data_IF_695459018589
#
_entry.id   IF_695459018589
#
_cell.length_a   1.000
_cell.length_b   1.000
_cell.length_c   1.000
_cell.angle_alpha   90.00
_cell.angle_beta   90.00
_cell.angle_gamma   90.00
#
_symmetry.space_group_name_H-M   'P 1'
#
loop_
_entity.id
_entity.type
_entity.pdbx_description
1 polymer ?
#
# COMPACT_ATOMS: atom_id res chain seq x y z
N UNK A 1 -2.01 -32.09 0.04
CA UNK A 1 -1.30 -31.26 -1.09
C UNK A 1 0.22 -31.56 -1.28
N UNK A 2 1.04 -31.85 -2.51
CA UNK A 2 2.62 -31.85 -2.11
C UNK A 2 2.92 -30.63 -2.33
N UNK A 3 4.12 -30.57 -1.33
CA UNK A 3 5.23 -28.92 -1.19
C UNK A 3 5.14 -28.78 -3.15
N UNK A 4 5.31 -29.31 -3.69
CA UNK A 4 5.45 -29.36 -5.28
C UNK A 4 4.67 -28.30 -5.80
N UNK A 5 3.15 -28.67 -5.32
CA UNK A 5 1.87 -27.77 -5.31
C UNK A 5 2.15 -26.54 -5.15
N UNK A 6 2.38 -26.48 -3.48
CA UNK A 6 2.60 -24.95 -3.28
C UNK A 6 3.64 -24.04 -3.68
N UNK A 7 4.64 -24.80 -3.98
CA UNK A 7 5.56 -23.96 -4.40
C UNK A 7 5.42 -22.88 -5.81
N UNK A 8 5.19 -24.37 -6.99
CA UNK A 8 4.45 -23.69 -8.10
C UNK A 8 3.88 -22.30 -8.33
N UNK A 9 2.30 -22.58 -7.00
CA UNK A 9 1.57 -21.59 -6.85
C UNK A 9 2.05 -20.39 -6.29
N UNK A 10 3.36 -20.14 -5.59
CA UNK A 10 3.76 -18.68 -5.65
C UNK A 10 4.04 -17.97 -6.44
N UNK A 11 4.75 -18.62 -7.66
CA UNK A 11 5.44 -17.70 -8.54
C UNK A 11 3.58 -17.33 -9.55
N UNK A 12 2.65 -17.61 -9.25
CA UNK A 12 1.58 -16.88 -10.37
C UNK A 12 0.49 -15.95 -9.55
N UNK A 13 0.71 -15.51 -8.32
CA UNK A 13 -0.32 -15.21 -7.43
C UNK A 13 0.25 -13.92 -8.01
N UNK A 14 -0.90 -13.04 -8.41
CA UNK A 14 -1.00 -11.45 -8.58
C UNK A 14 -1.59 -10.76 -7.27
N UNK A 15 -0.79 -9.92 -6.46
CA UNK A 15 -1.24 -9.21 -5.10
C UNK A 15 -1.33 -7.91 -5.48
N UNK A 16 -2.04 -7.01 -5.64
CA UNK A 16 -2.17 -5.22 -5.89
C UNK A 16 -2.45 -5.16 -4.22
N UNK A 17 -1.54 -4.92 -3.68
CA UNK A 17 -1.70 -4.15 -2.15
C UNK A 17 -1.03 -2.52 -2.57
N UNK A 18 -1.84 -1.66 -2.48
CA UNK A 18 -1.60 -0.80 -2.62
C UNK A 18 -2.30 0.25 -2.00
N UNK A 19 -1.90 1.55 -1.35
CA UNK A 19 -2.99 2.55 -0.57
C UNK A 19 -3.58 3.36 -2.07
N UNK A 20 -4.70 3.92 -1.76
CA UNK A 20 -5.39 5.10 -2.79
C UNK A 20 -4.65 6.67 -2.61
N UNK A 21 -3.51 6.82 -2.08
CA UNK A 21 -3.12 8.04 -1.63
C UNK A 21 -1.44 8.52 -2.67
N UNK A 22 -0.92 9.28 -3.02
CA UNK A 22 0.13 9.32 -3.70
C UNK A 22 1.59 8.88 -2.69
N UNK A 23 1.55 9.10 -0.95
CA UNK A 23 2.27 8.71 -0.53
C UNK A 23 1.72 7.58 0.82
N UNK A 24 2.43 6.83 1.58
CA UNK A 24 2.04 6.20 2.65
C UNK A 24 2.18 7.85 3.32
N UNK A 25 1.43 7.55 4.62
CA UNK A 25 1.48 8.43 6.00
C UNK A 25 2.46 7.98 6.91
N UNK A 26 2.95 6.54 6.58
CA UNK A 26 4.21 6.11 7.71
C UNK A 26 5.40 6.67 7.02
N UNK A 27 5.50 6.63 5.57
CA UNK A 27 6.58 7.36 5.21
C UNK A 27 6.90 8.74 5.18
N UNK A 28 5.50 9.84 5.31
CA UNK A 28 6.03 11.19 6.17
C UNK A 28 6.21 11.03 7.34
N UNK A 29 5.71 10.41 8.41
CA UNK A 29 6.12 10.32 9.70
C UNK A 29 7.80 10.02 9.62
N UNK A 30 8.15 8.92 8.89
CA UNK A 30 9.71 8.55 9.06
C UNK A 30 10.66 9.92 8.90
N UNK A 31 9.35 10.60 7.24
CA UNK A 31 10.57 11.41 7.03
C UNK A 31 10.57 12.73 8.22
N UNK A 32 9.34 13.01 8.46
CA UNK A 32 9.33 14.12 9.46
C UNK A 32 10.27 13.80 10.75
N UNK A 33 10.49 12.53 11.56
CA UNK A 33 11.36 11.85 12.72
C UNK A 33 12.71 12.54 11.95
N UNK A 34 12.98 12.27 10.67
CA UNK A 34 14.56 12.43 10.22
C UNK A 34 15.06 13.68 9.79
N UNK A 35 13.89 15.03 10.06
CA UNK A 35 13.63 15.74 8.87
C UNK A 35 14.37 16.09 7.63
N UNK A 36 13.64 15.32 6.95
CA UNK A 36 13.57 15.17 5.67
C UNK A 36 12.55 15.64 5.43
N UNK A 37 12.72 16.34 3.65
CA UNK A 37 11.46 16.38 3.08
C UNK A 37 10.67 15.53 2.22
N UNK A 38 9.40 15.39 1.90
CA UNK A 38 8.48 14.70 1.06
C UNK A 38 8.66 15.05 -0.48
N UNK A 39 8.54 14.07 -1.37
CA UNK A 39 8.54 14.59 -2.79
C UNK A 39 7.29 15.67 -3.01
N UNK A 40 7.22 16.86 -3.85
CA UNK A 40 6.31 17.89 -4.61
C UNK A 40 5.12 16.69 -4.77
N UNK A 41 3.87 17.59 -4.57
CA UNK A 41 2.50 16.95 -5.16
C UNK A 41 1.98 15.95 -4.77
N UNK A 42 2.27 15.87 -3.51
CA UNK A 42 1.63 14.03 -3.32
C UNK A 42 0.82 14.32 -1.34
N UNK A 43 1.51 16.17 -0.97
CA UNK A 43 0.61 16.29 0.19
C UNK A 43 0.31 17.60 0.30
N UNK A 44 -1.11 18.26 0.64
CA UNK A 44 -1.06 19.30 1.37
C UNK A 44 -0.78 19.46 2.95
N UNK A 45 -0.88 20.51 3.51
CA UNK A 45 -0.86 21.03 4.81
C UNK A 45 -2.56 21.58 4.99
N UNK A 46 -2.45 21.86 6.58
CA UNK A 46 -3.53 22.07 7.03
C UNK A 46 -4.65 23.17 6.46
N UNK A 47 -3.71 23.73 5.56
CA UNK A 47 -4.09 25.61 5.05
C UNK A 47 -4.94 24.93 2.97
N UNK A 48 -4.64 23.89 3.27
CA UNK A 48 -4.84 22.92 1.42
C UNK A 48 -3.32 23.43 0.74
N UNK A 49 -2.90 23.99 0.90
CA UNK A 49 -1.38 24.29 0.20
C UNK A 49 -0.35 23.07 0.32
N UNK A 50 0.19 23.07 -1.35
CA UNK A 50 1.02 21.78 -1.50
C UNK A 50 2.44 21.94 -0.52
N UNK A 51 3.07 21.42 0.07
CA UNK A 51 4.14 21.45 0.74
C UNK A 51 4.79 20.36 0.29
N UNK A 52 5.95 20.06 0.51
CA UNK A 52 6.94 19.12 0.55
C UNK A 52 7.93 19.07 2.32
N UNK A 53 7.57 20.07 3.29
CA UNK A 53 7.61 19.85 4.79
C UNK A 53 6.91 18.59 5.20
N UNK A 54 7.43 17.64 5.38
CA UNK A 54 6.74 16.45 6.33
C UNK A 54 5.97 16.89 7.47
N UNK A 55 6.57 17.84 8.17
CA UNK A 55 5.51 18.06 9.79
C UNK A 55 4.22 18.42 9.03
N UNK A 56 4.10 19.97 8.21
CA UNK A 56 3.18 19.91 7.76
C UNK A 56 1.84 19.49 7.24
N UNK A 57 2.63 18.12 6.65
CA UNK A 57 2.39 17.17 5.71
C UNK A 57 1.40 15.88 6.54
N UNK A 58 1.47 16.44 7.93
CA UNK A 58 0.97 15.13 9.01
C UNK A 58 0.16 15.81 9.47
N UNK A 59 0.00 17.33 9.41
CA UNK A 59 -1.16 18.06 9.87
C UNK A 59 -2.83 18.61 8.51
N UNK A 60 -2.08 18.10 7.30
CA UNK A 60 -2.68 18.28 6.32
C UNK A 60 -3.20 16.78 5.51
N UNK A 61 -3.09 16.61 4.31
CA UNK A 61 -4.03 15.89 3.81
C UNK A 61 -2.75 14.87 2.47
N UNK A 62 -2.65 13.60 2.28
CA UNK A 62 -2.42 13.04 1.27
C UNK A 62 -3.51 13.42 0.03
N UNK A 63 -2.18 13.97 -0.96
CA UNK A 63 -3.20 13.87 -2.46
C UNK A 63 -3.29 12.18 -3.07
N UNK A 64 -4.36 11.95 -3.34
CA UNK A 64 -4.83 10.53 -3.93
C UNK A 64 -4.31 10.74 -5.29
N UNK A 65 -3.94 9.12 -5.51
CA UNK A 65 -2.95 8.74 -7.08
C UNK A 65 -4.10 8.92 -7.82
N UNK A 66 -3.62 9.53 -9.03
CA UNK A 66 -4.21 9.43 -10.26
C UNK A 66 -5.53 10.82 -9.88
N UNK A 67 -5.22 11.43 -9.34
CA UNK A 67 -6.13 12.58 -9.15
C UNK A 67 -7.49 12.42 -8.56
N UNK A 68 -8.40 13.04 -9.78
CA UNK A 68 -10.03 12.91 -8.95
C UNK A 68 -10.47 11.39 -9.52
N UNK A 69 -10.01 10.71 -10.23
CA UNK A 69 -10.16 8.91 -10.44
C UNK A 69 -9.48 8.82 -9.23
N UNK A 70 -8.89 8.86 -8.84
CA UNK A 70 -7.97 8.06 -7.25
C UNK A 70 -8.73 8.55 -6.32
N UNK A 71 -8.94 9.58 -5.82
CA UNK A 71 -10.27 10.39 -5.15
C UNK A 71 -11.89 9.52 -5.02
N UNK A 72 -12.26 9.94 -6.03
CA UNK A 72 -13.57 8.40 -6.19
C UNK A 72 -13.30 7.06 -6.20
N UNK A 73 -11.98 6.35 -6.64
CA UNK A 73 -12.08 5.14 -6.02
C UNK A 73 -12.10 4.92 -4.11
N UNK A 74 -10.94 6.01 -3.57
CA UNK A 74 -10.88 5.85 -2.35
C UNK A 74 -11.96 6.31 -1.79
N UNK A 75 -12.91 6.87 -2.37
CA UNK A 75 -14.10 7.22 -1.75
C UNK A 75 -15.39 5.85 -1.47
N UNK A 76 -15.20 5.05 -2.80
CA UNK A 76 -15.99 3.79 -2.90
C UNK A 76 -15.49 2.76 -1.92
N UNK A 77 -14.15 2.75 -1.49
CA UNK A 77 -13.63 2.04 -0.39
C UNK A 77 -14.00 2.61 0.86
N UNK A 78 -14.23 3.71 1.43
CA UNK A 78 -14.72 4.27 2.71
C UNK A 78 -16.06 3.96 2.84
N UNK A 79 -17.16 4.07 1.35
CA UNK A 79 -18.45 3.74 1.62
C UNK A 79 -18.13 2.15 1.91
N UNK A 80 -17.79 1.00 0.87
CA UNK A 80 -17.92 -0.45 1.31
C UNK A 80 -16.97 -0.62 2.70
N UNK A 81 -16.00 -0.22 3.44
CA UNK A 81 -15.62 -0.31 4.41
C UNK A 81 -16.27 0.01 5.87
N UNK A 82 -16.62 1.35 5.49
CA UNK A 82 -17.36 2.03 6.39
C UNK A 82 -18.43 2.28 6.34
N UNK A 83 -19.05 2.94 5.41
CA UNK A 83 -20.96 2.73 5.91
C UNK A 83 -21.36 2.13 5.54
N UNK A 84 -21.08 1.29 4.08
CA UNK A 84 -21.94 -0.14 4.11
C UNK A 84 -21.68 -1.25 5.30
N UNK A 85 -20.39 -1.62 6.38
CA UNK A 85 -20.46 -2.39 7.22
C UNK A 85 -20.87 -1.82 8.54
N UNK A 86 -21.18 -0.66 8.83
CA UNK A 86 -22.24 0.57 10.01
C UNK A 86 -20.23 0.31 10.58
N UNK A 87 -18.90 0.66 10.16
CA UNK A 87 -17.98 1.40 10.90
C UNK A 87 -17.55 2.94 10.54
N UNK A 88 -16.02 3.51 11.34
CA UNK A 88 -15.97 4.66 11.11
C UNK A 88 -15.36 4.84 9.53
N UNK A 89 -16.05 5.62 9.20
CA UNK A 89 -15.82 6.34 7.72
C UNK A 89 -15.79 8.15 7.81
N UNK A 90 -15.39 8.58 6.91
CA UNK A 90 -15.50 9.79 6.04
C UNK A 90 -14.30 10.89 7.66
N UNK A 91 -13.29 10.06 7.37
CA UNK A 91 -12.03 10.94 8.48
C UNK A 91 -12.26 10.53 10.06
N UNK A 92 -13.63 9.68 10.61
CA UNK A 92 -13.45 9.37 11.54
C UNK A 92 -13.05 8.09 12.37
N UNK A 93 -11.99 7.68 11.34
CA UNK A 93 -11.41 6.84 12.04
C UNK A 93 -10.01 7.23 12.38
N UNK A 94 -10.42 6.95 13.88
CA UNK A 94 -8.44 7.33 14.78
C UNK A 94 -7.48 7.18 13.86
N UNK A 95 -6.39 7.77 14.36
CA UNK A 95 -5.19 7.96 13.98
C UNK A 95 -4.84 6.75 15.12
N UNK A 96 -3.96 5.53 15.16
CA UNK A 96 -3.06 5.11 16.17
C UNK A 96 -2.24 5.56 16.73
N UNK A 97 -1.74 6.61 15.73
CA UNK A 97 -0.49 7.46 16.91
C UNK A 97 -0.59 8.43 17.41
N UNK A 98 -1.82 9.07 17.24
CA UNK A 98 -2.24 10.50 18.01
C UNK A 98 -3.33 10.72 18.64
N UNK A 99 -4.49 9.78 18.69
CA UNK A 99 -5.35 9.30 18.77
C UNK A 99 -6.19 8.01 19.60
N UNK A 100 -5.73 8.29 20.99
CA UNK A 100 -5.93 7.25 22.01
C UNK A 100 -7.84 7.00 22.09
N UNK A 101 -8.64 7.78 21.99
CA UNK A 101 -9.79 8.15 22.69
C UNK A 101 -10.88 6.95 22.62
N UNK A 102 -9.98 5.35 22.94
CA UNK A 102 -10.94 4.22 22.34
C UNK A 102 -10.42 4.02 20.79
N UNK A 103 -11.52 2.81 20.17
CA UNK A 103 -11.20 1.81 19.16
C UNK A 103 -10.91 2.47 18.12
N UNK A 104 -9.74 2.50 16.78
CA UNK A 104 -10.24 3.12 15.30
C UNK A 104 -11.42 2.59 15.56
N UNK A 105 -12.20 1.64 15.16
CA UNK A 105 -13.39 1.35 14.83
C UNK A 105 -13.36 0.84 13.14
N UNK A 106 -12.51 0.59 12.22
CA UNK A 106 -11.85 0.05 11.40
C UNK A 106 -12.89 -1.04 10.70
N UNK A 107 -13.53 -0.81 9.70
CA UNK A 107 -14.46 -1.70 8.95
C UNK A 107 -13.42 -2.52 7.58
N UNK A 108 -13.60 -3.55 7.35
CA UNK A 108 -13.26 -4.96 6.53
C UNK A 108 -14.54 -5.04 5.83
N UNK A 109 -13.84 -5.30 4.10
CA UNK A 109 -14.98 -5.84 3.20
C UNK A 109 -13.66 -7.06 2.50
N UNK A 110 -14.49 -8.16 2.30
CA UNK A 110 -13.96 -9.45 2.34
C UNK A 110 -14.72 -9.99 0.42
N UNK A 111 -14.57 -10.16 -0.32
CA UNK A 111 -15.05 -10.39 -1.88
C UNK A 111 -14.15 -11.94 -1.96
N UNK A 112 -14.61 -12.73 -1.99
CA UNK A 112 -14.00 -14.09 -2.98
C UNK A 112 -14.75 -14.49 -4.15
N UNK A 113 -14.41 -15.12 -5.27
CA UNK A 113 -14.76 -15.33 -6.21
C UNK A 113 -14.05 -16.60 -6.66
N UNK A 114 -15.17 -17.48 -7.23
CA UNK A 114 -14.30 -18.47 -7.50
C UNK A 114 -13.76 -18.47 -9.04
N UNK A 115 -12.23 -19.27 -9.39
CA UNK A 115 -12.02 -18.95 -10.12
C UNK A 115 -11.90 -19.36 -11.46
N UNK A 116 -12.96 -20.29 -11.34
CA UNK A 116 -13.43 -21.24 -12.81
C UNK A 116 -15.00 -20.87 -13.03
N UNK A 117 -15.45 -19.63 -12.30
CA UNK A 117 -17.15 -19.40 -12.49
C UNK A 117 -17.70 -19.45 -13.94
N UNK A 118 -16.36 -18.10 -14.52
CA UNK A 118 -17.05 -17.68 -15.90
C UNK A 118 -16.35 -18.82 -16.72
N UNK A 119 -15.30 -19.09 -16.14
CA UNK A 119 -14.27 -19.23 -17.99
C UNK A 119 -13.36 -20.79 -16.98
N UNK A 120 -13.46 -22.10 -17.89
CA UNK A 120 -12.71 -23.20 -16.83
C UNK A 120 -11.30 -23.13 -17.33
N UNK A 121 -10.69 -22.44 -18.20
CA UNK A 121 -9.33 -22.54 -18.06
C UNK A 121 -8.59 -20.99 -17.99
N UNK A 122 -9.64 -20.00 -16.63
CA UNK A 122 -8.92 -18.90 -16.03
C UNK A 122 -6.76 -18.55 -15.57
N UNK A 123 -6.74 -20.22 -15.59
CA UNK A 123 -5.31 -20.12 -14.79
C UNK A 123 -4.30 -19.89 -16.12
N UNK A 124 -4.99 -20.46 -17.47
CA UNK A 124 -4.02 -20.37 -18.51
C UNK A 124 -4.30 -18.81 -19.03
N UNK A 125 -5.18 -18.33 -19.50
CA UNK A 125 -5.64 -16.62 -19.54
C UNK A 125 -4.54 -15.96 -18.88
N UNK A 126 -4.83 -16.18 -17.35
CA UNK A 126 -3.73 -15.38 -16.46
C UNK A 126 -2.17 -15.49 -16.94
N UNK A 127 -2.05 -16.48 -17.26
CA UNK A 127 -0.48 -16.81 -17.78
C UNK A 127 -0.17 -15.99 -19.43
N UNK A 128 -1.34 -16.45 -19.97
CA UNK A 128 -1.15 -15.17 -21.06
C UNK A 128 -1.54 -14.06 -20.94
N UNK A 129 -2.24 -13.06 -20.28
CA UNK A 129 -2.14 -11.97 -20.19
C UNK A 129 -0.79 -11.38 -19.55
N UNK A 130 -0.54 -12.12 -18.46
CA UNK A 130 0.90 -11.72 -17.83
C UNK A 130 2.52 -12.31 -18.97
N UNK A 131 1.81 -12.79 -19.90
CA UNK A 131 3.17 -12.64 -20.98
C UNK A 131 2.95 -11.51 -22.17
N UNK A 132 1.76 -11.74 -22.23
CA UNK A 132 1.50 -10.11 -22.65
C UNK A 132 1.97 -8.74 -22.53
N UNK A 133 1.73 -8.68 -21.37
CA UNK A 133 2.05 -7.27 -20.25
C UNK A 133 3.77 -6.98 -20.47
N UNK A 134 4.42 -8.37 -20.82
CA UNK A 134 5.96 -8.28 -20.14
C UNK A 134 6.28 -8.21 -21.32
N UNK A 135 5.46 -8.22 -22.93
CA UNK A 135 6.52 -8.58 -23.75
C UNK A 135 6.04 -7.04 -24.66
N UNK A 136 5.12 -6.05 -23.67
CA UNK A 136 4.89 -4.84 -24.74
C UNK A 136 6.25 -4.23 -24.41
N UNK A 137 6.14 -2.87 -25.97
CA UNK A 137 7.50 -1.95 -25.38
C UNK A 137 7.52 -1.28 -24.35
N UNK A 138 8.88 -1.32 -24.14
CA UNK A 138 9.09 -0.85 -22.43
C UNK A 138 10.68 0.37 -23.06
N UNK A 139 10.77 1.49 -22.56
CA UNK A 139 11.62 2.38 -22.19
C UNK A 139 12.70 1.66 -21.95
N UNK A 140 13.64 2.01 -22.77
CA UNK A 140 15.41 1.28 -22.37
C UNK A 140 16.04 1.22 -21.24
N UNK A 141 15.81 0.21 -20.64
CA UNK A 141 16.84 -0.36 -19.64
C UNK A 141 15.50 -0.43 -18.03
N UNK A 142 14.21 0.10 -18.63
CA UNK A 142 12.97 -0.75 -17.70
C UNK A 142 12.93 -2.11 -17.29
N UNK A 143 11.95 -2.05 -16.50
CA UNK A 143 11.38 -3.61 -16.45
C UNK A 143 9.95 -3.11 -15.96
N UNK A 144 9.11 -4.03 -16.52
CA UNK A 144 7.32 -4.13 -16.32
C UNK A 144 7.34 -4.85 -14.90
N UNK A 145 6.56 -4.58 -14.50
CA UNK A 145 6.17 -5.89 -13.22
C UNK A 145 4.60 -5.96 -13.54
N UNK A 146 4.47 -7.23 -13.17
CA UNK A 146 2.90 -7.49 -12.55
C UNK A 146 2.60 -6.79 -11.14
N UNK A 147 1.32 -7.37 -10.34
CA UNK A 147 1.23 -6.92 -9.52
C UNK A 147 1.90 -8.04 -8.10
N UNK A 148 2.60 -7.64 -7.54
CA UNK A 148 3.19 -8.18 -6.65
C UNK A 148 4.53 -8.41 -7.01
N UNK A 149 4.89 -8.85 -7.89
CA UNK A 149 6.22 -9.26 -8.70
C UNK A 149 7.29 -8.67 -8.05
N UNK A 150 7.11 -7.39 -8.06
CA UNK A 150 8.26 -6.50 -6.49
C UNK A 150 8.78 -7.21 -5.57
N UNK A 151 7.62 -7.18 -5.02
CA UNK A 151 7.56 -7.60 -3.45
C UNK A 151 8.17 -9.25 -3.10
N UNK A 152 7.96 -10.09 -4.42
CA UNK A 152 8.57 -11.15 -4.18
C UNK A 152 9.99 -11.25 -4.35
N UNK A 153 10.36 -10.49 -5.90
CA UNK A 153 11.77 -9.98 -5.91
C UNK A 153 12.35 -9.83 -4.05
N UNK A 154 11.86 -8.69 -3.74
CA UNK A 154 12.45 -7.93 -2.51
C UNK A 154 12.61 -9.40 -1.49
N UNK A 155 11.47 -9.93 -1.24
CA UNK A 155 11.11 -10.79 -0.32
C UNK A 155 12.41 -11.95 -0.52
N UNK A 156 12.79 -12.57 -1.42
CA UNK A 156 13.92 -13.43 -1.87
C UNK A 156 15.36 -12.83 -1.59
N UNK A 157 15.61 -11.98 -1.64
CA UNK A 157 16.47 -11.05 -1.98
C UNK A 157 16.93 -10.39 -0.09
N UNK A 158 16.03 -9.99 0.57
CA UNK A 158 16.11 -9.98 1.71
C UNK A 158 15.67 -11.04 3.02
N UNK A 159 15.42 -12.31 2.15
CA UNK A 159 15.56 -13.55 3.44
C UNK A 159 16.92 -13.97 4.19
N UNK A 160 17.82 -13.34 3.15
CA UNK A 160 19.75 -13.33 3.17
C UNK A 160 20.24 -12.31 4.37
N UNK A 161 19.19 -11.44 4.73
CA UNK A 161 19.89 -10.06 4.81
C UNK A 161 19.48 -9.22 6.25
N UNK A 162 20.22 -9.15 6.69
CA UNK A 162 19.65 -7.97 7.93
C UNK A 162 18.72 -6.82 7.68
N UNK A 163 17.82 -6.43 8.35
CA UNK A 163 17.21 -4.67 8.32
C UNK A 163 17.80 -3.94 8.73
N UNK A 164 18.10 -3.10 7.58
CA UNK A 164 18.84 -1.73 8.78
C UNK A 164 17.64 -1.21 9.36
N UNK A 165 18.12 -0.86 10.48
CA UNK A 165 17.42 0.17 11.31
C UNK A 165 17.71 1.37 11.39
N UNK A 166 17.01 2.85 11.12
CA UNK A 166 17.78 4.30 11.67
C UNK A 166 18.13 4.23 12.84
N UNK A 167 19.30 5.01 13.21
CA UNK A 167 19.55 5.22 14.50
C UNK A 167 18.75 5.67 15.62
N UNK A 168 17.74 6.95 14.95
CA UNK A 168 16.29 7.19 15.87
C UNK A 168 15.54 6.09 16.10
N UNK A 169 15.34 5.27 15.42
CA UNK A 169 14.09 4.22 15.78
C UNK A 169 15.15 3.12 16.33
N UNK A 170 16.02 2.62 16.48
CA UNK A 170 16.93 2.21 17.83
C UNK A 170 16.85 2.97 18.77
N UNK A 171 17.25 3.62 19.09
CA UNK A 171 17.04 4.75 19.99
C UNK A 171 15.35 4.42 20.68
N UNK A 172 14.78 4.89 19.88
CA UNK A 172 13.41 4.61 20.25
C UNK A 172 13.07 2.90 21.24
N UNK A 173 13.60 2.00 20.31
CA UNK A 173 13.13 0.67 20.64
C UNK A 173 14.05 0.58 22.00
N UNK A 174 15.74 1.19 22.12
CA UNK A 174 16.00 0.78 23.28
C UNK A 174 15.24 1.59 24.59
N UNK A 175 14.52 2.81 24.13
CA UNK A 175 13.52 3.21 25.10
C UNK A 175 12.90 2.67 25.85
N UNK A 176 11.79 1.84 24.91
CA UNK A 176 11.28 0.99 25.29
C UNK A 176 11.53 -0.18 26.39
N UNK A 177 12.90 -0.74 26.22
CA UNK A 177 13.25 -2.18 26.68
C UNK A 177 14.00 -1.56 28.31
N UNK A 178 13.92 -0.24 28.44
CA UNK A 178 14.71 0.38 29.41
C UNK A 178 13.56 0.36 30.67
#
# INVERSE_FOLDING_TARGET
PSQSSAASDVYKRQILDTSMSMINRGKIRVAAKLNKSIPKGVALDKFGKQTTNAKDALSGVQLPIAGFRGSGLAWMVDILTGVFVGSAHSGKVKDPFDDFRGPQNIGHLFIAFKNNLFVKNFKQQIKVNINRVKNIPKIKGEKIYYPGERKFFRKKLNSKNTIKIPSSIKKDLDNLLS
#
